data_IF_222912633959
#
_entry.id   IF_222912633959
#
_cell.length_a   1.000
_cell.length_b   1.000
_cell.length_c   1.000
_cell.angle_alpha   90.00
_cell.angle_beta   90.00
_cell.angle_gamma   90.00
#
_symmetry.space_group_name_H-M   'P 1'
#
loop_
_entity.id
_entity.type
_entity.pdbx_description
1 polymer ?
#
# COMPACT_ATOMS: atom_id res chain seq x y z
N UNK A 1 -16.87 7.29 -10.42
CA UNK A 1 -16.18 6.69 -9.60
C UNK A 1 -14.69 7.28 -9.17
N UNK A 2 -14.54 7.01 -8.14
CA UNK A 2 -13.70 6.90 -6.97
C UNK A 2 -12.04 6.34 -7.59
N UNK A 3 -11.06 7.22 -7.74
CA UNK A 3 -10.13 6.11 -8.02
C UNK A 3 -9.74 5.01 -6.90
N UNK A 4 -9.50 3.99 -7.75
CA UNK A 4 -8.64 3.00 -6.34
C UNK A 4 -7.28 2.72 -6.49
N UNK A 5 -6.58 2.84 -5.83
CA UNK A 5 -4.83 2.60 -6.10
C UNK A 5 -4.17 2.08 -4.52
N UNK A 6 -3.28 0.57 -4.90
CA UNK A 6 -2.80 0.08 -4.06
C UNK A 6 -1.00 0.60 -3.47
N UNK A 7 -1.01 1.32 -2.66
CA UNK A 7 0.16 1.22 -2.24
C UNK A 7 0.99 0.08 -1.54
N UNK A 8 1.97 -0.37 -2.14
CA UNK A 8 2.81 -1.08 -1.21
C UNK A 8 4.09 -0.60 -0.53
N UNK A 9 3.71 -0.85 0.97
CA UNK A 9 3.88 -0.26 2.15
C UNK A 9 3.09 0.69 2.72
N UNK A 10 3.73 2.40 2.52
CA UNK A 10 2.27 3.16 3.22
C UNK A 10 2.57 3.72 4.20
N UNK A 11 3.68 3.11 5.25
CA UNK A 11 4.38 2.90 6.35
C UNK A 11 5.68 4.02 6.97
N UNK A 12 6.56 4.18 5.46
CA UNK A 12 7.58 4.75 5.34
C UNK A 12 7.29 6.32 5.36
N UNK A 13 8.49 7.30 5.82
CA UNK A 13 8.74 8.77 5.57
C UNK A 13 8.10 9.33 4.38
N UNK A 14 8.20 8.86 3.06
CA UNK A 14 7.51 9.31 1.89
C UNK A 14 6.31 8.84 1.59
N UNK A 15 5.97 7.74 1.96
CA UNK A 15 4.61 6.54 1.36
C UNK A 15 3.66 7.46 2.42
N UNK A 16 3.92 7.31 3.79
CA UNK A 16 2.79 8.18 4.54
C UNK A 16 2.30 9.15 4.37
N UNK A 17 2.96 10.46 3.41
CA UNK A 17 2.70 11.47 3.24
C UNK A 17 1.82 11.48 1.60
N UNK A 18 2.50 10.81 1.34
CA UNK A 18 1.88 10.13 0.00
C UNK A 18 0.08 9.55 -0.31
N UNK A 19 0.11 8.10 0.84
CA UNK A 19 -0.89 7.65 1.31
C UNK A 19 -2.13 8.90 1.84
N UNK A 20 -2.14 9.87 2.62
CA UNK A 20 -2.36 10.95 3.00
C UNK A 20 -3.60 11.67 2.32
N UNK A 21 -2.43 11.94 1.23
CA UNK A 21 -2.81 13.36 0.44
C UNK A 21 -3.75 12.31 -0.64
N UNK A 22 -3.64 10.98 -1.27
CA UNK A 22 -4.05 10.32 -2.04
C UNK A 22 -5.58 10.31 -1.28
N UNK A 23 -5.42 10.14 -0.19
CA UNK A 23 -7.21 9.93 0.60
C UNK A 23 -8.16 11.31 0.69
N UNK A 24 -6.93 12.49 0.83
CA UNK A 24 -7.36 13.63 0.81
C UNK A 24 -8.30 14.11 -0.59
N UNK A 25 -7.49 13.41 -1.79
CA UNK A 25 -7.59 13.94 -2.96
C UNK A 25 -8.96 13.09 -3.45
N UNK A 26 -9.62 11.73 -2.21
CA UNK A 26 -10.71 11.62 -2.92
C UNK A 26 -10.17 9.35 -3.23
N UNK A 27 -9.25 9.14 -3.42
CA UNK A 27 -8.46 8.24 -3.85
C UNK A 27 -9.52 6.87 -3.01
N UNK A 28 -9.41 6.01 -3.30
CA UNK A 28 -9.88 4.79 -2.51
C UNK A 28 -8.49 3.89 -2.25
N UNK A 29 -7.32 4.33 -0.95
CA UNK A 29 -6.24 4.09 -0.77
C UNK A 29 -6.51 2.24 0.18
N UNK A 30 -5.81 1.58 -0.58
CA UNK A 30 -5.04 0.36 0.43
C UNK A 30 -3.47 -0.06 0.20
N UNK A 31 -3.39 -0.06 1.50
CA UNK A 31 -2.04 -0.22 2.11
C UNK A 31 -1.80 -1.66 2.11
N UNK A 32 -0.51 -2.22 0.84
CA UNK A 32 0.03 -3.77 1.53
C UNK A 32 1.18 -3.47 2.10
N UNK A 33 1.52 -3.51 3.43
CA UNK A 33 2.56 -3.98 4.37
C UNK A 33 2.79 -5.13 5.28
N UNK A 34 3.78 -5.18 5.86
CA UNK A 34 4.09 -6.82 7.11
C UNK A 34 3.23 -5.91 8.36
N UNK A 35 2.77 -4.92 8.69
CA UNK A 35 2.33 -4.85 9.98
C UNK A 35 3.17 -4.40 11.09
N UNK A 36 4.22 -4.08 10.88
CA UNK A 36 5.40 -4.19 11.53
C UNK A 36 5.70 -3.05 11.93
N UNK A 37 5.86 -1.70 11.53
CA UNK A 37 5.49 -0.10 11.34
C UNK A 37 4.70 0.05 12.57
N UNK A 38 5.00 0.66 13.65
CA UNK A 38 4.52 1.55 14.78
C UNK A 38 4.71 2.42 14.76
N UNK A 39 5.70 3.36 14.31
CA UNK A 39 6.14 4.37 14.03
C UNK A 39 5.45 5.88 13.64
N UNK A 40 4.57 5.38 12.44
CA UNK A 40 3.43 6.39 11.50
C UNK A 40 2.24 5.74 11.84
N UNK A 41 1.34 5.83 12.13
CA UNK A 41 0.09 5.58 12.46
C UNK A 41 -0.34 5.52 10.97
N UNK A 42 -1.43 4.71 10.71
CA UNK A 42 -2.05 4.40 9.27
C UNK A 42 -3.18 5.52 8.72
N UNK A 43 -3.04 6.33 7.77
CA UNK A 43 -3.96 7.46 7.27
C UNK A 43 -5.14 6.65 7.68
N UNK A 44 -6.26 8.05 8.11
CA UNK A 44 -7.40 7.74 8.41
C UNK A 44 -7.97 7.59 7.07
N UNK A 45 -9.35 6.81 6.68
CA UNK A 45 -9.68 6.28 5.46
C UNK A 45 -8.94 5.27 4.21
N UNK A 46 -7.79 4.84 4.76
CA UNK A 46 -6.68 3.99 4.12
C UNK A 46 -7.47 2.79 4.72
N UNK A 47 -7.52 1.33 3.69
CA UNK A 47 -7.32 0.39 4.07
C UNK A 47 -6.47 -0.50 4.44
N UNK A 48 -6.21 -1.58 5.33
CA UNK A 48 -4.87 -2.15 5.27
C UNK A 48 -5.09 -4.04 5.05
N UNK A 49 -3.83 -4.58 4.26
CA UNK A 49 -4.04 -5.87 3.91
C UNK A 49 -2.20 -5.99 4.33
N UNK A 50 -1.73 -6.98 5.13
CA UNK A 50 -1.06 -7.64 5.67
C UNK A 50 -0.91 -8.46 4.96
N UNK A 51 0.78 -8.20 4.27
CA UNK A 51 1.91 -9.02 3.26
C UNK A 51 3.12 -8.66 3.62
N UNK A 52 3.75 -9.57 2.80
CA UNK A 52 5.04 -9.35 2.48
C UNK A 52 5.37 -9.63 1.12
N UNK A 53 5.87 -8.33 0.48
CA UNK A 53 5.82 -8.09 -0.85
C UNK A 53 6.94 -9.18 -1.59
N UNK A 54 7.87 -9.75 -0.63
CA UNK A 54 9.13 -10.65 -0.99
C UNK A 54 8.38 -11.89 -1.06
N UNK A 55 7.51 -12.35 -0.60
CA UNK A 55 6.60 -13.55 -0.14
C UNK A 55 5.27 -13.23 -1.64
N UNK A 56 5.39 -14.52 -2.60
CA UNK A 56 4.18 -14.24 -3.44
C UNK A 56 3.13 -14.30 -3.44
N UNK A 57 3.07 -15.91 -2.50
CA UNK A 57 2.46 -16.52 -1.93
C UNK A 57 1.31 -15.83 -0.83
N UNK A 58 2.03 -14.52 0.17
CA UNK A 58 1.30 -13.78 0.83
C UNK A 58 0.68 -13.26 0.29
N UNK A 59 0.81 -12.59 -1.06
CA UNK A 59 0.70 -10.95 -1.33
C UNK A 59 -0.81 -12.09 -2.30
N UNK A 60 -0.82 -12.86 -2.70
CA UNK A 60 -1.80 -13.36 -3.56
C UNK A 60 -3.13 -13.52 -2.40
N UNK A 61 -2.47 -13.98 -1.22
CA UNK A 61 -3.49 -14.69 -0.41
C UNK A 61 -4.19 -13.23 0.45
N UNK A 62 -3.50 -12.47 -0.08
CA UNK A 62 -4.06 -10.96 1.10
C UNK A 62 -4.73 -9.94 0.00
N UNK A 63 -4.43 -10.22 -1.11
CA UNK A 63 -5.01 -9.46 -2.52
C UNK A 63 -6.77 -10.14 -2.83
N UNK A 64 -6.49 -11.63 -3.04
CA UNK A 64 -7.51 -12.21 -3.62
C UNK A 64 -7.77 -12.21 -5.00
N UNK A 65 -9.48 -11.34 -5.49
CA UNK A 65 -9.41 -10.92 -6.71
C UNK A 65 -9.51 -9.24 -6.29
N UNK A 66 -8.95 -8.77 -5.93
CA UNK A 66 -8.81 -7.26 -5.88
C UNK A 66 -8.00 -6.39 -6.57
N UNK A 67 -9.03 -5.90 -7.40
CA UNK A 67 -8.51 -5.10 -8.87
C UNK A 67 -8.11 -3.24 -8.38
N UNK A 68 -7.28 -2.85 -8.99
CA UNK A 68 -6.44 -1.25 -8.78
C UNK A 68 -6.79 -1.08 -10.03
N UNK A 69 -7.46 0.65 -9.80
CA UNK A 69 -6.79 1.44 -10.90
C UNK A 69 -5.22 1.88 -11.33
N UNK A 70 -4.26 2.05 -9.93
CA UNK A 70 -2.96 2.04 -10.35
C UNK A 70 -2.40 1.29 -8.99
N UNK A 71 -1.41 0.79 -8.90
CA UNK A 71 -0.18 0.38 -8.08
C UNK A 71 1.01 1.43 -7.96
N UNK A 72 1.18 1.39 -6.58
CA UNK A 72 2.57 2.70 -6.03
C UNK A 72 3.08 1.90 -4.99
N UNK A 73 4.30 1.53 -5.92
CA UNK A 73 5.18 0.46 -4.97
C UNK A 73 6.41 1.60 -4.49
N UNK A 74 6.37 1.43 -2.92
CA UNK A 74 7.58 2.27 -2.31
C UNK A 74 8.63 1.09 -1.66
N UNK A 75 8.82 0.13 -1.88
CA UNK A 75 9.31 -1.26 -1.50
C UNK A 75 10.56 -1.66 -2.41
N UNK A 76 10.34 -0.78 -3.81
CA UNK A 76 11.78 -1.29 -4.65
C UNK A 76 12.48 -0.60 -4.52
N UNK A 77 13.85 -0.92 -3.69
CA UNK A 77 15.20 -0.22 -3.04
C UNK A 77 16.29 -1.10 -4.15
N UNK A 78 16.14 -2.03 -4.98
CA UNK A 78 17.06 -2.42 -5.68
C UNK A 78 16.40 -2.76 -7.36
N UNK A 79 17.06 -3.04 -8.32
CA UNK A 79 16.83 -3.02 -9.83
C UNK A 79 15.57 -4.55 -9.59
N UNK A 80 16.30 -5.49 -9.04
CA UNK A 80 15.60 -6.72 -9.24
C UNK A 80 13.93 -6.96 -8.58
N UNK A 81 13.65 -5.86 -7.88
CA UNK A 81 12.94 -5.47 -7.81
C UNK A 81 10.93 -5.46 -8.39
N UNK A 82 11.94 -4.69 -9.45
CA UNK A 82 11.12 -4.12 -10.75
C UNK A 82 10.94 -5.07 -12.10
#
# INVERSE_FOLDING_TARGET
MALSALFIGGTGIISTEAARRAVADGVEVTLLNRGRSTKRPVPDGARVLHADVRDPESVRAALGDLEFDAVVEFTAFTPEHV
#
